data_IF_520980159597
#
_entry.id   IF_520980159597
#
_cell.length_a   1.000
_cell.length_b   1.000
_cell.length_c   1.000
_cell.angle_alpha   90.00
_cell.angle_beta   90.00
_cell.angle_gamma   90.00
#
_symmetry.space_group_name_H-M   'P 1'
#
loop_
_entity.id
_entity.type
_entity.pdbx_description
1 polymer ?
#
# COMPACT_ATOMS: atom_id res chain seq x y z
N UNK A 1 -12.38 -25.18 -7.81
CA UNK A 1 -11.69 -25.39 -6.52
C UNK A 1 -10.10 -24.38 -6.58
N UNK A 2 -10.26 -23.34 -5.28
CA UNK A 2 -9.14 -21.94 -5.71
C UNK A 2 -8.35 -22.55 -5.20
N UNK A 3 -7.15 -22.65 -6.11
CA UNK A 3 -5.80 -22.76 -5.81
C UNK A 3 -5.30 -21.76 -4.90
N UNK A 4 -5.19 -20.51 -4.51
CA UNK A 4 -5.03 -19.31 -3.47
C UNK A 4 -5.92 -20.30 -1.95
N UNK A 5 -6.95 -20.42 -2.22
CA UNK A 5 -7.61 -21.01 -1.10
C UNK A 5 -6.71 -21.88 -0.48
N UNK A 6 -6.59 -23.50 -0.96
CA UNK A 6 -5.50 -24.48 -0.81
C UNK A 6 -4.25 -24.07 0.22
N UNK A 7 -3.52 -22.97 -0.19
CA UNK A 7 -1.88 -22.42 0.19
C UNK A 7 -2.32 -22.13 1.27
N UNK A 8 -3.78 -21.31 1.83
CA UNK A 8 -4.15 -21.13 2.47
C UNK A 8 -4.27 -22.21 3.86
N UNK A 9 -5.22 -23.18 3.54
CA UNK A 9 -5.02 -23.94 4.20
C UNK A 9 -3.83 -25.07 4.55
N UNK A 10 -2.62 -24.94 3.70
CA UNK A 10 -1.19 -25.32 3.96
C UNK A 10 -0.55 -24.24 4.83
N UNK A 11 -0.85 -23.08 5.17
CA UNK A 11 -0.65 -22.25 6.30
C UNK A 11 0.30 -21.17 5.27
N UNK A 12 0.09 -21.08 4.42
CA UNK A 12 1.00 -19.73 3.36
C UNK A 12 -0.14 -18.50 3.23
N UNK A 13 0.16 -17.40 3.39
CA UNK A 13 0.06 -16.55 3.54
C UNK A 13 -0.31 -15.69 1.90
N UNK A 14 -1.05 -15.42 1.23
CA UNK A 14 -1.26 -14.85 -0.43
C UNK A 14 -1.29 -13.50 -0.11
N UNK A 15 -0.67 -12.49 -0.98
CA UNK A 15 -0.25 -11.42 -0.79
C UNK A 15 -0.71 -10.77 -2.37
N UNK A 16 -0.89 -9.77 -2.52
CA UNK A 16 -0.80 -9.11 -4.11
C UNK A 16 0.11 -8.24 -4.10
N UNK A 17 0.86 -8.43 -5.23
CA UNK A 17 1.76 -7.29 -5.20
C UNK A 17 1.70 -6.55 -6.77
N UNK A 18 0.63 -5.64 -6.20
CA UNK A 18 -0.27 -4.92 -6.56
C UNK A 18 -0.55 -3.43 -6.01
N UNK A 19 -0.63 -2.39 -6.29
CA UNK A 19 -2.03 -1.43 -5.88
C UNK A 19 -1.96 -0.35 -7.11
N UNK A 20 -3.40 -0.16 -7.31
CA UNK A 20 -3.77 1.36 -7.66
C UNK A 20 -5.21 1.61 -7.71
N UNK A 21 -5.63 2.64 -7.65
CA UNK A 21 -6.96 3.32 -7.24
C UNK A 21 -8.19 2.66 -8.35
N UNK A 22 -7.68 2.39 -9.20
CA UNK A 22 -8.96 1.39 -9.81
C UNK A 22 -9.43 -0.05 -9.04
N UNK A 23 -8.51 -0.41 -7.84
CA UNK A 23 -8.64 -1.67 -7.37
C UNK A 23 -9.71 -1.13 -6.60
N UNK A 24 -9.60 -0.32 -5.94
CA UNK A 24 -10.43 -0.14 -4.95
C UNK A 24 -11.58 0.97 -5.75
N UNK A 25 -11.74 1.24 -6.52
CA UNK A 25 -13.00 2.12 -6.46
C UNK A 25 -14.01 1.37 -7.15
N UNK A 26 -13.27 0.33 -8.36
CA UNK A 26 -13.92 -0.60 -8.99
C UNK A 26 -14.38 -1.83 -7.77
N UNK A 27 -13.91 -2.29 -6.81
CA UNK A 27 -14.24 -3.04 -6.16
C UNK A 27 -13.50 -4.67 -5.98
N UNK A 28 -12.66 -4.81 -7.26
CA UNK A 28 -12.02 -6.00 -7.38
C UNK A 28 -11.05 -6.37 -5.98
N UNK A 29 -10.57 -5.39 -5.59
CA UNK A 29 -9.39 -6.01 -4.26
C UNK A 29 -10.58 -6.04 -3.27
N UNK A 30 -11.80 -6.08 -3.16
CA UNK A 30 -12.64 -6.67 -2.22
C UNK A 30 -12.60 -8.06 -2.06
N UNK A 31 -13.25 -8.07 -3.66
CA UNK A 31 -13.32 -9.45 -4.34
C UNK A 31 -12.66 -10.14 -3.77
N UNK A 32 -10.83 -10.20 -4.45
CA UNK A 32 -9.55 -10.74 -4.13
C UNK A 32 -9.45 -11.10 -2.78
N UNK A 33 -10.04 -10.29 -1.72
CA UNK A 33 -9.77 -10.70 -0.40
C UNK A 33 -10.80 -11.91 0.18
N UNK A 34 -11.87 -11.50 -0.41
CA UNK A 34 -13.39 -12.28 0.09
C UNK A 34 -13.22 -13.35 -0.44
N UNK A 35 -13.37 -13.57 -1.82
CA UNK A 35 -13.04 -14.63 -2.49
C UNK A 35 -12.34 -15.46 -3.27
N UNK A 36 -10.66 -14.81 -2.95
CA UNK A 36 -9.61 -15.07 -3.35
C UNK A 36 -8.93 -15.71 -2.20
N UNK A 37 -9.07 -15.03 -0.94
CA UNK A 37 -8.26 -15.24 0.28
C UNK A 37 -7.01 -14.04 0.44
N UNK A 38 -6.53 -13.41 -0.75
CA UNK A 38 -5.81 -12.86 -0.21
C UNK A 38 -6.03 -11.88 0.59
N UNK A 39 -4.79 -11.84 1.48
CA UNK A 39 -4.56 -11.43 3.10
C UNK A 39 -3.22 -10.45 3.35
N UNK A 40 -3.02 -9.88 2.13
CA UNK A 40 -1.88 -8.54 2.19
C UNK A 40 -1.70 -7.93 0.72
N UNK A 41 -1.06 -6.97 1.15
CA UNK A 41 -1.04 -6.23 -0.26
C UNK A 41 0.81 -5.28 -0.12
N UNK A 42 1.45 -5.23 -1.30
CA UNK A 42 2.67 -4.91 -1.43
C UNK A 42 2.61 -3.42 -2.10
N UNK A 43 3.31 -2.48 -1.90
CA UNK A 43 3.64 -1.85 -2.96
C UNK A 43 4.97 -1.06 -3.23
N UNK A 44 5.11 -0.47 -4.25
CA UNK A 44 6.44 0.22 -4.45
C UNK A 44 6.37 1.55 -5.44
N UNK A 45 7.71 2.39 -5.65
CA UNK A 45 7.29 3.37 -6.13
C UNK A 45 7.32 3.23 -8.05
N UNK A 46 7.08 1.64 -8.21
CA UNK A 46 7.01 1.09 -9.70
C UNK A 46 5.52 1.72 -9.93
N UNK A 47 5.17 0.36 -8.87
CA UNK A 47 4.09 0.11 -8.64
C UNK A 47 3.11 1.56 -8.97
N UNK A 48 2.91 2.22 -8.20
CA UNK A 48 2.98 3.72 -8.14
C UNK A 48 2.56 4.71 -9.34
N UNK A 49 4.06 4.49 -9.64
CA UNK A 49 4.21 5.26 -10.70
C UNK A 49 3.33 4.84 -12.17
N UNK A 50 3.44 3.15 -12.51
CA UNK A 50 2.69 2.69 -13.38
C UNK A 50 1.10 3.19 -13.18
N UNK A 51 0.45 2.77 -11.85
CA UNK A 51 -0.67 3.03 -11.62
C UNK A 51 -1.69 4.56 -11.81
N UNK A 52 -0.65 5.63 -11.69
CA UNK A 52 -0.78 7.07 -11.62
C UNK A 52 -0.50 8.16 -13.48
N UNK A 53 0.40 7.11 -13.87
CA UNK A 53 0.95 7.53 -15.07
C UNK A 53 0.09 6.86 -16.35
N UNK A 54 -0.83 5.66 -16.05
CA UNK A 54 -1.32 5.36 -17.11
C UNK A 54 -2.54 5.39 -17.34
N UNK A 55 -3.11 5.87 -16.36
CA UNK A 55 -4.65 6.12 -15.96
C UNK A 55 -5.12 7.99 -15.99
N UNK A 56 -6.43 7.52 -16.16
CA UNK A 56 -6.75 9.50 -15.54
C UNK A 56 -7.36 9.30 -14.12
N UNK A 57 -7.29 8.63 -13.49
CA UNK A 57 -8.00 8.25 -12.50
C UNK A 57 -7.76 9.28 -11.41
N UNK A 58 -6.28 9.70 -11.27
CA UNK A 58 -6.05 10.18 -10.46
C UNK A 58 -5.68 11.88 -10.38
N UNK A 59 -6.19 12.37 -12.14
CA UNK A 59 -6.49 13.40 -12.67
C UNK A 59 -6.95 14.55 -11.78
N UNK A 60 -8.12 14.58 -11.15
CA UNK A 60 -9.17 14.84 -10.76
C UNK A 60 -8.42 15.43 -9.15
N UNK A 61 -7.78 14.54 -8.66
CA UNK A 61 -7.22 14.87 -7.77
C UNK A 61 -5.84 15.57 -7.41
N UNK A 62 -4.97 15.34 -8.56
CA UNK A 62 -3.99 15.97 -8.95
C UNK A 62 -4.32 17.46 -8.90
N UNK A 63 -4.95 17.77 -10.03
CA UNK A 63 -5.63 19.10 -10.02
C UNK A 63 -6.00 19.64 -8.72
N UNK A 64 -6.59 19.07 -8.34
CA UNK A 64 -7.11 19.70 -6.89
C UNK A 64 -6.03 19.83 -5.89
N UNK A 65 -5.13 19.01 -5.51
CA UNK A 65 -3.69 19.39 -4.72
C UNK A 65 -2.91 20.29 -5.95
N UNK A 66 -2.50 20.38 -6.49
CA UNK A 66 -1.90 21.41 -7.46
C UNK A 66 -2.47 22.78 -7.42
N UNK A 67 -3.91 23.06 -7.41
CA UNK A 67 -4.84 24.33 -6.88
C UNK A 67 -4.57 24.81 -5.83
N UNK A 68 -4.03 23.57 -4.76
CA UNK A 68 -4.28 24.02 -3.17
C UNK A 68 -2.39 24.45 -3.01
N UNK A 69 -1.83 24.54 -3.93
CA UNK A 69 -0.42 24.71 -4.06
C UNK A 69 0.69 23.93 -3.71
N UNK A 70 0.40 22.53 -3.98
CA UNK A 70 1.29 21.42 -3.15
C UNK A 70 2.44 21.11 -3.94
N UNK A 71 3.52 20.93 -4.42
CA UNK A 71 4.83 20.53 -5.05
C UNK A 71 4.32 18.88 -5.68
N UNK A 72 4.65 18.75 -6.76
CA UNK A 72 4.43 17.28 -7.01
C UNK A 72 5.08 15.68 -6.11
N UNK A 73 6.18 16.15 -5.22
CA UNK A 73 6.24 15.22 -4.17
C UNK A 73 5.17 14.89 -2.95
N UNK A 74 4.59 16.47 -2.56
CA UNK A 74 3.33 16.26 -1.58
C UNK A 74 2.15 15.57 -2.23
N UNK A 75 1.46 16.04 -3.73
CA UNK A 75 0.87 15.34 -4.59
C UNK A 75 1.07 13.75 -4.18
N UNK A 76 1.98 13.37 -4.91
CA UNK A 76 2.17 11.83 -4.63
C UNK A 76 2.39 11.34 -3.86
N UNK A 77 3.06 11.92 -2.74
CA UNK A 77 2.59 11.21 -1.27
C UNK A 77 1.06 11.20 -0.90
N UNK A 78 0.50 12.42 -1.03
CA UNK A 78 -1.03 12.25 -0.42
C UNK A 78 -1.67 11.36 -1.20
N UNK A 79 -1.84 11.23 -2.73
CA UNK A 79 -2.56 10.03 -3.46
C UNK A 79 -2.04 8.54 -2.75
N UNK A 80 -0.59 8.39 -2.77
CA UNK A 80 -0.10 6.97 -2.14
C UNK A 80 -0.91 7.09 -0.74
N UNK A 81 -0.26 7.56 0.13
CA UNK A 81 -1.05 7.49 1.24
C UNK A 81 -2.76 7.62 1.54
N UNK A 82 -3.30 8.22 0.47
CA UNK A 82 -5.23 7.84 0.20
C UNK A 82 -5.21 6.31 -0.02
N UNK A 83 -4.16 6.41 -1.13
CA UNK A 83 -4.87 4.53 -1.84
C UNK A 83 -4.29 3.21 -0.34
N UNK A 84 -3.12 3.69 0.13
CA UNK A 84 -2.52 2.67 1.24
C UNK A 84 -3.66 2.63 2.45
N UNK A 85 -4.41 3.71 2.79
CA UNK A 85 -5.26 3.95 3.80
C UNK A 85 -6.37 2.86 3.27
N UNK A 86 -7.17 3.37 2.41
CA UNK A 86 -7.93 2.31 1.91
C UNK A 86 -8.04 1.14 1.88
N UNK A 87 -6.67 0.66 1.40
CA UNK A 87 -6.43 -0.59 1.17
C UNK A 87 -6.34 -1.29 2.61
N UNK A 88 -5.91 -0.88 3.63
CA UNK A 88 -5.49 -1.10 4.92
C UNK A 88 -6.99 -1.30 5.37
N UNK A 89 -7.64 -0.16 5.55
CA UNK A 89 -8.96 -0.56 6.06
C UNK A 89 -9.69 -1.32 5.44
N UNK A 90 -9.66 -1.94 3.93
CA UNK A 90 -10.39 -3.20 3.55
C UNK A 90 -9.69 -4.85 4.38
N UNK A 91 -8.65 -4.56 4.74
CA UNK A 91 -7.65 -5.58 5.25
C UNK A 91 -8.00 -5.70 6.80
N UNK A 92 -8.31 -4.27 7.13
CA UNK A 92 -8.43 -4.32 9.14
C UNK A 92 -9.13 -5.94 9.48
N UNK A 93 -10.41 -6.19 8.77
CA UNK A 93 -10.76 -7.43 9.09
C UNK A 93 -10.38 -8.86 9.60
N UNK A 94 -9.37 -9.19 8.02
CA UNK A 94 -8.15 -10.12 8.04
C UNK A 94 -7.06 -9.97 9.22
N UNK A 95 -6.61 -8.83 9.33
CA UNK A 95 -5.98 -8.54 10.86
C UNK A 95 -6.01 -8.38 12.04
N UNK A 96 -7.35 -8.29 12.20
CA UNK A 96 -7.81 -8.67 13.28
C UNK A 96 -8.45 -9.93 13.75
N UNK A 97 -8.89 -11.02 12.69
CA UNK A 97 -9.28 -11.98 12.75
C UNK A 97 -8.08 -12.95 12.51
N UNK A 98 -6.60 -12.55 12.39
CA UNK A 98 -5.68 -13.55 11.99
C UNK A 98 -5.08 -13.22 13.44
N UNK A 99 -5.03 -12.33 14.50
CA UNK A 99 -4.69 -12.05 15.28
C UNK A 99 -3.24 -11.21 14.74
N UNK A 100 -3.17 -10.24 14.12
CA UNK A 100 -2.00 -9.84 13.10
C UNK A 100 -0.95 -10.68 12.83
N UNK A 101 -1.32 -11.49 12.48
CA UNK A 101 -0.67 -12.40 11.74
C UNK A 101 -0.66 -11.85 10.09
N UNK A 102 -2.05 -11.42 9.51
CA UNK A 102 -1.87 -11.37 8.11
C UNK A 102 -2.60 -9.67 7.90
N UNK A 103 -3.55 -9.50 7.23
CA UNK A 103 -4.23 -8.37 6.89
C UNK A 103 -3.25 -6.43 6.80
N UNK A 104 -2.08 -6.74 5.87
CA UNK A 104 -0.65 -6.21 6.17
C UNK A 104 -1.14 -5.32 4.49
N UNK A 105 -1.07 -3.95 4.60
CA UNK A 105 -0.29 -3.31 3.19
C UNK A 105 0.96 -2.81 3.49
N UNK A 106 1.57 -2.78 2.49
CA UNK A 106 3.08 -2.04 2.73
C UNK A 106 3.17 -0.84 2.08
N UNK A 107 3.89 0.26 2.34
CA UNK A 107 4.44 1.36 2.00
C UNK A 107 5.94 1.29 1.94
N UNK A 108 6.74 1.70 0.91
CA UNK A 108 7.95 1.80 0.95
C UNK A 108 9.00 3.05 0.87
N UNK A 109 9.89 3.34 1.81
CA UNK A 109 10.66 4.57 1.95
C UNK A 109 11.26 5.32 0.99
N UNK A 110 11.31 5.91 1.21
CA UNK A 110 12.29 6.93 -0.49
C UNK A 110 13.47 6.06 -0.61
N UNK A 111 13.61 5.30 -2.45
CA UNK A 111 14.90 4.65 -2.40
C UNK A 111 16.22 5.73 -2.00
N UNK A 112 15.75 6.37 -2.24
CA UNK A 112 17.23 7.62 -2.01
C UNK A 112 17.77 7.43 -0.78
N UNK A 113 16.94 7.00 0.25
CA UNK A 113 17.52 6.92 2.05
C UNK A 113 18.57 5.80 1.95
N UNK A 114 17.99 4.60 1.07
CA UNK A 114 18.34 3.08 0.93
C UNK A 114 19.75 3.08 1.95
N UNK A 115 21.12 4.32 1.49
CA UNK A 115 22.04 3.88 2.13
C UNK A 115 22.46 5.12 3.52
N UNK A 116 21.16 5.62 4.29
CA UNK A 116 21.63 6.52 5.32
C UNK A 116 20.01 6.03 6.02
N UNK A 117 20.91 5.18 7.63
CA UNK A 117 19.60 5.07 8.17
C UNK A 117 19.01 6.00 9.10
N UNK A 118 19.59 6.97 9.23
CA UNK A 118 19.01 7.93 9.88
C UNK A 118 18.18 8.11 8.95
N UNK A 119 17.94 8.73 7.65
CA UNK A 119 17.06 9.27 7.47
C UNK A 119 15.89 8.24 7.09
N UNK A 120 16.33 7.20 6.77
CA UNK A 120 15.18 5.95 6.43
C UNK A 120 14.48 5.98 7.64
N UNK A 121 15.56 6.13 9.16
CA UNK A 121 14.15 5.71 10.00
C UNK A 121 13.20 6.94 10.19
N UNK A 122 13.80 7.86 10.27
CA UNK A 122 12.54 9.36 10.48
C UNK A 122 11.93 9.21 9.35
N UNK A 123 12.05 9.12 7.98
CA UNK A 123 11.12 8.91 6.97
C UNK A 123 9.92 7.63 7.30
N UNK A 124 10.53 6.44 7.38
CA UNK A 124 10.04 5.25 8.17
C UNK A 124 8.51 5.88 8.85
N UNK A 125 8.87 6.49 10.21
CA UNK A 125 8.15 7.06 11.54
C UNK A 125 7.52 8.05 10.88
N UNK A 126 7.52 8.50 9.84
CA UNK A 126 6.86 10.02 9.48
C UNK A 126 5.89 9.32 8.28
N UNK A 127 6.09 8.29 7.66
CA UNK A 127 5.24 7.48 6.76
C UNK A 127 3.82 6.81 7.93
N UNK A 128 3.96 5.93 8.92
CA UNK A 128 3.93 5.31 9.60
C UNK A 128 2.75 6.15 10.43
N UNK A 129 3.36 7.56 10.82
CA UNK A 129 2.23 8.60 11.36
C UNK A 129 1.23 8.60 10.38
N UNK A 130 1.48 9.17 9.10
CA UNK A 130 0.93 9.92 7.99
C UNK A 130 0.08 8.78 7.65
N UNK A 131 -0.01 7.66 7.47
CA UNK A 131 -1.15 6.73 7.55
C UNK A 131 -2.02 6.15 8.31
N UNK A 132 -1.10 6.16 9.96
CA UNK A 132 -2.45 6.33 10.67
C UNK A 132 -3.00 4.81 10.68
N UNK A 133 -2.59 3.96 10.43
CA UNK A 133 -3.27 2.69 10.28
C UNK A 133 -2.49 1.27 10.68
N UNK A 134 -2.73 0.74 11.79
CA UNK A 134 -1.68 -0.28 12.39
C UNK A 134 -1.60 -1.70 11.94
N UNK A 135 -2.22 -1.67 10.69
CA UNK A 135 -1.72 -2.84 9.91
C UNK A 135 -1.01 -2.06 8.55
N UNK A 136 -0.50 -1.30 8.59
CA UNK A 136 0.62 -0.78 7.73
C UNK A 136 1.86 -1.32 8.20
N UNK A 137 2.75 -1.80 7.14
CA UNK A 137 4.40 -2.18 7.06
C UNK A 137 5.21 -1.48 6.08
N UNK A 138 5.75 -0.61 7.13
CA UNK A 138 6.98 0.31 6.21
C UNK A 138 8.17 -0.69 5.62
N UNK A 139 8.32 -0.53 4.23
CA UNK A 139 9.52 -1.49 3.53
C UNK A 139 10.56 -0.28 3.43
N UNK A 140 11.79 -1.05 3.89
CA UNK A 140 12.63 -0.33 4.25
C UNK A 140 13.84 -1.34 3.55
N UNK A 141 14.63 -1.06 2.29
CA UNK A 141 15.33 -1.68 1.36
C UNK A 141 16.45 -2.64 2.46
N UNK A 142 16.85 -3.88 1.93
CA UNK A 142 17.39 -4.92 2.89
C UNK A 142 18.86 -4.41 2.36
N UNK A 143 19.71 -2.91 3.10
CA UNK A 143 21.09 -2.72 2.47
C UNK A 143 21.60 -2.96 3.71
N UNK A 144 23.14 -2.58 3.87
CA UNK A 144 23.86 -2.64 4.67
C UNK A 144 23.65 -1.72 5.95
N UNK A 145 22.82 -0.11 5.52
CA UNK A 145 22.82 0.90 6.39
C UNK A 145 21.80 0.74 7.41
#
# INVERSE_FOLDING_TARGET
MNPLLQLKELGQSVWLDDLGRHYLDDGSLAALIHNDGVSGITSNPAIFNRAISQSGIYDAAIRSYAEQGDSSDAIYERLVIEDIQRAADLLRDTWRATDSRDGYVSLEVSPHLADDSKATIDDARRLWAAVDRPNLMIKVPGTAA
#
